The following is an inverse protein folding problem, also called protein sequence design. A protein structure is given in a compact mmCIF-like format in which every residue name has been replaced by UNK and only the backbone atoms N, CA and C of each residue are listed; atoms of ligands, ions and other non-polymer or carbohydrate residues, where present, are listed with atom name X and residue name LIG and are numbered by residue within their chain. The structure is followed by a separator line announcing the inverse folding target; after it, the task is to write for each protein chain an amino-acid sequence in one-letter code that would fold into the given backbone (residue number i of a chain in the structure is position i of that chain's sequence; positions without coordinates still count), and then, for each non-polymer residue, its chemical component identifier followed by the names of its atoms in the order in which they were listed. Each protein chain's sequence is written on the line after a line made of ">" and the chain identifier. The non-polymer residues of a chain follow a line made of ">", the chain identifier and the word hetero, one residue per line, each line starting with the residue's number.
data_IF_530908944378
#
_entry.id   IF_530908944378
#
_cell.length_a   1.000
_cell.length_b   1.000
_cell.length_c   1.000
_cell.angle_alpha   90.00
_cell.angle_beta   90.00
_cell.angle_gamma   90.00
#
_symmetry.space_group_name_H-M   'P 1'
#
loop_
_entity.id
_entity.type
_entity.pdbx_description
1 polymer ?
#
# COMPACT_ATOMS: atom_id res chain seq x y z
N UNK A 1 -12.99 -1.43 -61.24
CA UNK A 1 -12.19 -0.33 -61.02
C UNK A 1 -12.31 0.40 -59.63
N UNK A 2 -13.24 -0.64 -58.93
CA UNK A 2 -13.70 -0.13 -57.22
C UNK A 2 -13.06 -0.70 -56.11
N UNK A 3 -12.17 -1.74 -56.06
CA UNK A 3 -11.22 -2.08 -55.47
C UNK A 3 -9.72 -1.80 -54.81
N UNK A 4 -9.47 -0.55 -55.87
CA UNK A 4 -7.72 0.12 -55.63
C UNK A 4 -8.83 1.44 -54.41
N UNK A 5 -9.73 1.52 -54.80
CA UNK A 5 -10.81 2.80 -53.90
C UNK A 5 -10.53 2.22 -52.65
N UNK A 6 -11.31 1.09 -52.02
CA UNK A 6 -11.27 0.84 -51.24
C UNK A 6 -10.08 0.51 -50.24
N UNK A 7 -8.71 0.26 -51.01
CA UNK A 7 -7.73 -0.28 -50.29
C UNK A 7 -7.33 1.67 -50.08
N UNK A 8 -7.38 2.59 -50.47
CA UNK A 8 -6.62 4.02 -50.24
C UNK A 8 -7.32 4.16 -49.57
N UNK A 9 -9.39 4.26 -49.08
CA UNK A 9 -9.92 4.39 -47.75
C UNK A 9 -9.61 3.69 -46.44
N UNK A 10 -9.13 2.40 -46.71
CA UNK A 10 -8.45 1.50 -45.30
C UNK A 10 -7.44 2.24 -44.90
N UNK A 11 -6.36 2.09 -46.06
CA UNK A 11 -5.03 2.69 -45.30
C UNK A 11 -4.97 4.21 -44.92
N UNK A 12 -6.22 5.38 -45.48
CA UNK A 12 -6.80 6.56 -44.46
C UNK A 12 -7.01 6.28 -43.12
N UNK A 13 -7.86 5.34 -43.28
CA UNK A 13 -8.55 5.04 -41.75
C UNK A 13 -7.76 4.56 -41.04
N UNK A 14 -6.62 3.96 -41.17
CA UNK A 14 -5.65 2.97 -40.12
C UNK A 14 -4.49 4.22 -40.04
N UNK A 15 -4.16 5.18 -40.64
CA UNK A 15 -3.10 6.11 -40.51
C UNK A 15 -3.63 7.25 -39.63
N UNK A 16 -5.11 7.32 -39.49
CA UNK A 16 -5.99 8.03 -38.73
C UNK A 16 -6.06 7.60 -37.65
N UNK A 17 -5.97 6.56 -37.87
CA UNK A 17 -6.39 5.61 -36.03
C UNK A 17 -4.88 5.30 -35.40
N UNK A 18 -4.04 5.15 -36.36
CA UNK A 18 -2.70 5.34 -35.56
C UNK A 18 -2.14 6.71 -35.12
N UNK A 19 -2.27 7.98 -35.68
CA UNK A 19 -2.09 9.00 -35.38
C UNK A 19 -2.89 9.51 -34.04
N UNK A 20 -4.67 9.01 -34.02
CA UNK A 20 -5.14 9.51 -32.93
C UNK A 20 -5.07 8.60 -31.71
N UNK A 21 -4.29 6.87 -31.73
CA UNK A 21 -3.72 6.67 -30.65
C UNK A 21 -2.12 7.32 -30.10
N UNK A 22 -1.36 7.91 -30.94
CA UNK A 22 -0.24 8.80 -30.24
C UNK A 22 -0.94 9.88 -29.79
N UNK A 23 -2.04 10.48 -30.21
CA UNK A 23 -2.26 11.88 -29.77
C UNK A 23 -2.92 11.58 -28.40
N UNK A 24 -3.44 10.63 -28.40
CA UNK A 24 -4.87 10.26 -27.47
C UNK A 24 -4.59 9.05 -26.77
N UNK A 25 -3.72 8.52 -25.84
CA UNK A 25 -2.73 7.04 -25.73
C UNK A 25 -4.49 6.80 -25.06
N UNK A 26 -5.28 5.45 -25.48
CA UNK A 26 -6.49 5.21 -25.03
C UNK A 26 -5.79 5.08 -23.29
N UNK A 27 -6.40 6.09 -22.83
CA UNK A 27 -6.28 5.92 -20.54
C UNK A 27 -6.37 4.02 -20.87
N UNK A 28 -4.89 4.32 -19.67
CA UNK A 28 -5.18 2.89 -19.24
C UNK A 28 -6.37 2.21 -18.67
N UNK A 29 -6.33 1.18 -19.29
CA UNK A 29 -7.28 0.18 -18.48
C UNK A 29 -6.92 0.02 -17.17
N UNK A 30 -7.94 0.08 -16.42
CA UNK A 30 -7.99 -0.30 -14.49
C UNK A 30 -7.13 0.38 -13.82
N UNK A 31 -6.78 1.98 -13.61
CA UNK A 31 -6.47 2.04 -12.28
C UNK A 31 -7.09 1.89 -11.02
N UNK A 32 -7.28 0.71 -10.33
CA UNK A 32 -7.63 0.47 -9.21
C UNK A 32 -7.50 1.83 -8.90
N UNK A 33 -8.97 1.80 -7.73
CA UNK A 33 -8.66 3.32 -6.90
C UNK A 33 -7.25 3.51 -6.15
N UNK A 34 -6.10 4.26 -6.77
CA UNK A 34 -5.07 4.74 -5.51
C UNK A 34 -5.48 5.01 -4.51
N UNK A 35 -5.71 4.51 -3.16
CA UNK A 35 -5.93 5.34 -2.12
C UNK A 35 -5.01 6.25 -1.23
N UNK A 36 -5.14 7.55 -2.28
CA UNK A 36 -4.33 8.81 -1.98
C UNK A 36 -5.09 8.78 -0.65
N UNK A 37 -3.73 8.77 0.12
CA UNK A 37 -3.77 8.92 1.66
C UNK A 37 -3.57 10.71 1.80
N UNK A 38 -4.19 11.41 1.60
CA UNK A 38 -4.12 12.77 1.96
C UNK A 38 -4.16 12.62 3.64
N UNK A 39 -2.93 12.73 3.86
CA UNK A 39 -2.34 12.84 5.53
C UNK A 39 -2.12 14.81 5.11
N UNK A 40 -3.09 15.06 5.80
CA UNK A 40 -3.21 16.42 6.22
C UNK A 40 -1.93 16.65 7.45
N UNK A 41 -0.70 16.90 7.36
CA UNK A 41 0.12 17.51 8.19
C UNK A 41 0.12 18.27 8.59
N UNK A 42 -0.81 18.33 9.30
CA UNK A 42 -1.59 19.25 11.06
C UNK A 42 -0.16 18.70 11.82
N UNK A 43 1.16 18.66 11.68
CA UNK A 43 2.30 18.42 12.02
C UNK A 43 2.53 20.19 13.20
N UNK A 44 2.19 19.97 14.67
CA UNK A 44 3.10 20.67 15.03
C UNK A 44 2.24 20.89 16.59
N UNK A 45 1.38 19.72 17.15
CA UNK A 45 1.36 19.51 18.91
C UNK A 45 1.09 17.92 19.22
N UNK A 46 2.03 17.19 19.08
CA UNK A 46 1.46 16.47 19.77
C UNK A 46 2.95 15.25 19.72
N UNK A 47 4.05 15.41 19.45
CA UNK A 47 5.00 14.54 19.45
C UNK A 47 5.00 13.35 20.70
N UNK A 48 4.08 12.92 20.23
CA UNK A 48 4.17 11.84 21.85
C UNK A 48 4.48 10.56 20.87
N UNK A 49 5.97 9.88 20.92
CA UNK A 49 6.43 9.30 20.79
C UNK A 49 6.23 7.44 20.80
N UNK A 50 5.00 7.18 19.85
CA UNK A 50 3.89 5.93 19.58
C UNK A 50 4.35 4.84 20.12
N UNK A 51 6.28 4.68 19.56
CA UNK A 51 6.63 3.59 20.01
C UNK A 51 6.36 3.07 21.17
N UNK A 52 7.24 4.46 22.40
CA UNK A 52 6.78 4.59 23.82
C UNK A 52 5.49 3.75 24.32
N UNK A 53 4.55 4.16 23.51
CA UNK A 53 2.78 4.15 23.92
C UNK A 53 2.56 2.78 23.47
N UNK A 54 3.08 2.23 22.48
CA UNK A 54 3.22 0.93 22.17
C UNK A 54 3.81 -0.02 23.21
N UNK A 55 4.93 0.12 23.48
CA UNK A 55 5.57 -0.89 24.24
C UNK A 55 4.67 -1.10 25.41
N UNK A 56 4.68 0.39 26.12
CA UNK A 56 3.69 -0.03 27.18
C UNK A 56 2.72 -0.72 27.39
N UNK A 57 2.19 -0.42 26.07
CA UNK A 57 0.51 -0.69 25.84
C UNK A 57 0.58 -2.65 25.66
N UNK A 58 1.79 -2.97 25.13
CA UNK A 58 2.19 -4.42 25.07
C UNK A 58 2.26 -5.12 26.27
N UNK A 59 2.90 -4.07 27.42
CA UNK A 59 3.21 -4.57 28.73
C UNK A 59 1.76 -4.47 29.53
N UNK A 60 1.08 -4.35 29.22
CA UNK A 60 -0.25 -3.88 29.49
C UNK A 60 -1.07 -5.30 29.16
N UNK A 61 -2.49 -5.47 29.63
CA UNK A 61 -3.34 -6.76 29.41
C UNK A 61 -3.84 -6.31 28.04
N UNK A 62 -4.99 -7.42 27.67
CA UNK A 62 -5.26 -7.18 26.51
C UNK A 62 -6.34 -6.48 26.32
N UNK A 63 -7.17 -6.53 27.97
CA UNK A 63 -8.33 -5.52 27.74
C UNK A 63 -7.95 -4.00 27.61
N UNK A 64 -6.66 -3.63 28.07
CA UNK A 64 -6.08 -1.52 27.77
C UNK A 64 -5.94 -1.56 26.20
N UNK A 65 -5.55 -2.71 25.79
CA UNK A 65 -5.03 -3.48 24.23
C UNK A 65 -6.29 -2.86 23.56
N UNK A 66 -6.96 -4.14 23.63
CA UNK A 66 -8.49 -3.53 22.85
C UNK A 66 -8.99 -2.10 23.18
N UNK A 67 -9.14 -1.73 24.11
CA UNK A 67 -9.87 -0.62 24.24
C UNK A 67 -9.25 0.51 23.56
N UNK A 68 -7.76 0.62 23.90
CA UNK A 68 -6.80 1.71 22.94
C UNK A 68 -7.15 1.74 21.72
N UNK A 69 -6.86 0.10 20.88
CA UNK A 69 -7.20 0.30 19.59
C UNK A 69 -8.72 0.57 19.18
N UNK A 70 -9.59 0.51 19.91
CA UNK A 70 -11.09 1.11 19.65
C UNK A 70 -11.08 2.71 19.76
N UNK A 71 -10.44 3.37 21.02
CA UNK A 71 -10.68 4.59 21.01
C UNK A 71 -9.68 5.41 19.72
N UNK A 72 -8.51 4.16 18.92
CA UNK A 72 -8.24 4.57 17.36
C UNK A 72 -9.12 4.08 16.42
N UNK A 73 -10.11 3.83 16.47
CA UNK A 73 -10.85 3.45 15.28
C UNK A 73 -10.81 2.48 14.75
N UNK A 74 -9.85 1.37 15.55
CA UNK A 74 -9.48 0.21 14.51
C UNK A 74 -10.82 -1.03 15.02
N UNK A 75 -11.82 -0.96 14.10
CA UNK A 75 -12.91 -1.60 14.17
C UNK A 75 -12.51 -3.36 13.25
N UNK A 76 -12.32 -4.33 13.20
CA UNK A 76 -12.41 -5.48 12.96
C UNK A 76 -13.40 -6.02 11.73
N UNK A 77 -14.72 -5.44 12.10
CA UNK A 77 -15.93 -5.73 11.28
C UNK A 77 -15.50 -4.52 9.92
N UNK A 78 -15.21 -3.84 10.13
CA UNK A 78 -14.75 -2.38 9.05
C UNK A 78 -14.01 -2.97 8.22
N UNK A 79 -12.75 -3.80 9.19
CA UNK A 79 -11.91 -3.90 8.30
C UNK A 79 -12.07 -5.19 7.05
N UNK A 80 -12.81 -6.00 7.58
CA UNK A 80 -13.38 -6.90 6.80
C UNK A 80 -13.98 -7.05 5.45
N UNK A 81 -15.26 -6.06 5.69
CA UNK A 81 -16.20 -5.31 4.68
C UNK A 81 -15.10 -4.42 4.26
N UNK A 82 -13.60 -3.90 4.12
CA UNK A 82 -13.22 -2.87 3.56
C UNK A 82 -12.83 -1.47 3.74
N UNK A 83 -13.84 -1.07 4.15
CA UNK A 83 -13.92 0.31 4.48
C UNK A 83 -12.97 0.60 5.80
N UNK A 84 -12.55 -0.03 6.85
CA UNK A 84 -11.88 0.42 7.56
C UNK A 84 -10.47 0.58 7.68
N UNK A 85 -9.84 1.60 8.27
CA UNK A 85 -8.65 1.61 8.10
C UNK A 85 -7.58 1.46 9.48
N UNK A 86 -6.25 0.84 8.98
CA UNK A 86 -5.49 0.23 9.90
C UNK A 86 -4.64 1.13 10.55
N UNK A 87 -4.92 1.30 11.81
CA UNK A 87 -3.49 2.59 12.03
C UNK A 87 -2.42 2.27 12.49
N UNK A 88 -1.33 2.80 12.29
CA UNK A 88 -0.02 2.23 11.93
C UNK A 88 0.45 2.50 13.58
N UNK A 89 -0.16 1.60 14.38
CA UNK A 89 0.75 1.42 15.98
C UNK A 89 1.36 -0.02 16.14
N UNK A 90 2.81 -0.18 16.53
CA UNK A 90 3.32 -1.18 16.15
C UNK A 90 3.82 -1.68 17.88
N UNK A 91 3.11 -2.83 17.90
CA UNK A 91 3.58 -3.55 19.34
C UNK A 91 4.75 -4.20 18.98
N UNK A 92 5.75 -3.63 20.28
CA UNK A 92 7.04 -4.41 20.51
C UNK A 92 7.02 -6.29 20.53
N UNK A 93 6.09 -6.13 20.71
CA UNK A 93 5.30 -7.79 21.16
C UNK A 93 3.97 -8.25 21.33
N UNK A 94 3.43 -9.28 21.44
CA UNK A 94 1.95 -9.71 21.48
C UNK A 94 1.95 -9.44 22.89
N UNK A 95 0.44 -9.10 23.47
CA UNK A 95 -0.21 -9.46 25.04
C UNK A 95 0.51 -10.71 25.98
N UNK A 96 0.93 -10.94 26.38
CA UNK A 96 1.61 -11.64 27.38
C UNK A 96 0.01 -12.58 27.77
N UNK A 97 -0.83 -12.19 28.30
CA UNK A 97 -2.21 -12.91 28.76
C UNK A 97 -3.18 -13.56 27.56
N UNK A 98 -2.66 -13.53 26.27
CA UNK A 98 -2.89 -14.16 25.12
C UNK A 98 -3.65 -15.67 25.60
N UNK A 99 -2.90 -16.26 26.23
CA UNK A 99 -3.30 -17.75 26.64
C UNK A 99 -4.50 -17.86 27.43
N UNK A 100 -4.29 -16.95 28.52
CA UNK A 100 -5.83 -16.48 28.92
C UNK A 100 -6.97 -16.92 28.66
N UNK A 101 -6.70 -15.97 27.32
CA UNK A 101 -8.29 -16.06 26.11
C UNK A 101 -8.85 -17.30 25.91
N UNK A 102 -10.02 -17.96 26.70
CA UNK A 102 -10.65 -18.84 26.61
C UNK A 102 -10.86 -18.92 25.02
N UNK A 103 -11.93 -17.63 24.36
CA UNK A 103 -12.55 -17.73 23.22
C UNK A 103 -11.96 -17.53 22.40
N UNK A 104 -12.08 -18.32 21.19
CA UNK A 104 -10.90 -18.60 20.12
C UNK A 104 -10.99 -17.28 19.22
N UNK A 105 -12.71 -16.96 19.13
CA UNK A 105 -12.76 -15.67 18.26
C UNK A 105 -12.63 -14.23 18.84
N UNK A 106 -12.20 -14.05 20.00
CA UNK A 106 -11.72 -12.98 21.06
C UNK A 106 -10.06 -12.96 20.48
N UNK A 107 -9.39 -14.28 21.08
CA UNK A 107 -7.73 -14.46 21.07
C UNK A 107 -7.54 -13.55 19.24
N UNK A 108 -8.33 -14.61 18.06
CA UNK A 108 -8.22 -14.19 16.71
C UNK A 108 -7.80 -12.76 16.53
N UNK A 109 -9.26 -12.03 17.37
CA UNK A 109 -9.22 -10.54 16.79
C UNK A 109 -8.12 -10.16 17.65
N UNK A 110 -7.91 -10.22 18.41
CA UNK A 110 -6.41 -9.53 19.55
C UNK A 110 -5.12 -9.75 18.68
N UNK A 111 -5.05 -10.67 17.99
CA UNK A 111 -3.99 -11.37 17.22
C UNK A 111 -3.82 -10.09 16.01
N UNK A 112 -4.99 -10.46 15.40
CA UNK A 112 -4.69 -9.36 14.08
C UNK A 112 -4.72 -7.92 14.15
N UNK A 113 -5.47 -7.43 15.36
CA UNK A 113 -4.89 -6.15 16.23
C UNK A 113 -3.32 -5.87 16.13
N UNK A 114 -3.24 -7.03 16.18
CA UNK A 114 -1.00 -6.81 16.95
C UNK A 114 -0.55 -7.27 15.13
N UNK A 115 -0.65 -8.13 14.69
CA UNK A 115 -0.18 -8.55 13.36
C UNK A 115 -0.54 -7.74 12.53
N UNK A 116 -1.73 -7.14 11.72
CA UNK A 116 -2.20 -6.43 10.74
C UNK A 116 -1.15 -5.26 10.23
N UNK A 117 -1.68 -4.47 11.59
CA UNK A 117 -0.38 -3.15 11.23
C UNK A 117 1.30 -3.43 10.60
N UNK A 118 1.51 -4.61 10.96
CA UNK A 118 3.03 -5.00 10.93
C UNK A 118 3.12 -5.51 9.37
N UNK A 119 2.18 -6.36 8.96
CA UNK A 119 2.19 -7.16 7.78
C UNK A 119 2.27 -6.12 6.54
N UNK A 120 0.88 -5.00 6.99
CA UNK A 120 0.61 -3.51 5.86
C UNK A 120 2.01 -3.30 5.78
N UNK A 121 3.08 -2.57 6.92
CA UNK A 121 4.20 -2.01 6.95
C UNK A 121 4.83 -2.47 5.76
N UNK A 122 5.38 -3.84 5.67
CA UNK A 122 6.40 -4.71 5.18
C UNK A 122 5.90 -4.82 3.71
N UNK A 123 4.45 -4.52 3.49
CA UNK A 123 4.05 -5.12 2.40
C UNK A 123 4.17 -3.82 1.85
N UNK A 124 4.34 -2.25 2.04
CA UNK A 124 4.59 -0.60 1.74
C UNK A 124 5.67 -0.47 1.76
N UNK A 125 6.79 -1.60 2.44
CA UNK A 125 8.45 -0.81 2.08
C UNK A 125 8.54 -2.24 0.98
N UNK A 126 8.15 -3.31 0.67
CA UNK A 126 8.53 -4.74 -0.45
C UNK A 126 7.75 -3.72 -1.76
N UNK A 127 6.43 -2.78 -1.39
CA UNK A 127 5.84 -2.05 -2.54
C UNK A 127 7.05 -0.98 -3.15
N UNK A 128 7.88 -0.33 -2.46
CA UNK A 128 8.46 0.82 -2.66
C UNK A 128 10.03 0.09 -3.29
N UNK A 129 10.24 -0.53 -2.51
CA UNK A 129 11.18 -1.63 -3.22
C UNK A 129 11.51 -2.11 -4.77
N UNK A 130 10.20 -2.59 -4.88
CA UNK A 130 9.73 -3.14 -6.27
C UNK A 130 9.50 -2.29 -7.05
N UNK A 131 9.10 -0.74 -6.85
CA UNK A 131 8.99 0.17 -7.69
C UNK A 131 10.13 0.72 -7.95
N UNK A 132 11.34 0.85 -6.91
CA UNK A 132 12.55 1.67 -6.96
C UNK A 132 13.58 0.49 -7.91
N UNK A 133 13.56 -1.00 -8.01
CA UNK A 133 13.80 -2.28 -8.72
C UNK A 133 13.71 -1.99 -10.40
N UNK A 134 11.84 -1.94 -10.60
CA UNK A 134 11.80 -1.56 -12.14
C UNK A 134 11.85 0.42 -12.72
N UNK A 135 12.06 0.98 -11.67
CA UNK A 135 12.64 1.79 -12.35
C UNK A 135 14.42 1.66 -12.73
N UNK A 136 15.01 1.37 -11.79
CA UNK A 136 16.14 0.58 -12.02
C UNK A 136 16.76 -0.07 -13.51
N UNK A 137 15.22 -1.09 -13.53
CA UNK A 137 15.58 -1.66 -14.84
C UNK A 137 15.60 -1.17 -16.16
N UNK A 138 14.61 -0.47 -16.27
CA UNK A 138 14.19 0.65 -17.05
C UNK A 138 15.12 1.57 -17.23
N UNK A 139 15.84 2.10 -16.50
CA UNK A 139 16.96 2.96 -16.44
C UNK A 139 18.13 2.30 -16.86
N UNK A 140 18.46 0.81 -16.96
CA UNK A 140 19.29 -0.05 -17.91
C UNK A 140 18.82 -0.35 -18.75
N UNK A 141 17.82 -0.65 -19.21
CA UNK A 141 17.42 -1.12 -20.58
C UNK A 141 17.88 0.27 -21.50
N UNK A 142 17.57 1.97 -21.18
CA UNK A 142 18.02 2.82 -21.99
C UNK A 142 19.21 3.07 -21.94
N UNK A 143 19.83 2.21 -21.36
CA UNK A 143 20.98 2.70 -21.34
C UNK A 143 21.92 3.77 -20.08
N UNK A 144 20.98 3.97 -19.60
CA UNK A 144 21.37 4.95 -18.77
C UNK A 144 22.34 4.70 -17.36
N UNK A 145 22.84 5.27 -16.64
CA UNK A 145 24.24 5.42 -15.60
C UNK A 145 23.16 5.46 -14.49
N UNK A 146 23.07 3.99 -13.36
CA UNK A 146 22.97 3.76 -12.37
C UNK A 146 23.26 4.49 -10.98
N UNK A 147 22.51 5.54 -10.43
CA UNK A 147 23.17 6.35 -9.29
C UNK A 147 24.30 5.36 -8.21
N UNK A 148 25.11 6.22 -7.73
CA UNK A 148 26.15 5.70 -6.90
C UNK A 148 25.34 4.46 -5.84
N UNK A 149 24.30 5.19 -5.20
CA UNK A 149 23.14 4.73 -4.10
C UNK A 149 22.63 3.75 -4.48
N UNK A 150 22.12 3.92 -5.78
CA UNK A 150 21.54 2.44 -6.42
C UNK A 150 22.20 1.52 -6.90
N UNK A 151 23.60 1.64 -7.19
CA UNK A 151 24.64 0.75 -6.93
C UNK A 151 24.70 -0.39 -6.08
N UNK A 152 24.93 0.73 -4.83
CA UNK A 152 25.24 0.33 -3.44
C UNK A 152 23.97 -0.41 -2.75
N UNK A 153 23.05 0.31 -3.14
CA UNK A 153 21.60 -0.78 -2.97
C UNK A 153 21.45 -2.30 -3.67
N UNK A 154 21.93 -2.43 -4.98
CA UNK A 154 22.35 -3.84 -5.52
C UNK A 154 23.00 -4.68 -5.42
N UNK A 155 24.37 -4.02 -4.37
CA UNK A 155 25.09 -5.30 -4.50
C UNK A 155 25.25 -6.41 -3.38
#
# INVERSE_FOLDING_TARGET
>A
MIERGALGLVLALVAILIGATILRPPAEATLAPKAVWRITETGSALSTDWNTVAGRLSRTGIRTLATAYRDLGYDLEALRAGVGRVPRLFLASLPRDMDVLRESRVRKAVFFLSVLPLVLQTNDEIRIERRRLWRLRSEKALGLNISAEDRLWLA
#
